data_IF_913870279582
#
_entry.id   IF_913870279582
#
_cell.length_a   1.000
_cell.length_b   1.000
_cell.length_c   1.000
_cell.angle_alpha   90.00
_cell.angle_beta   90.00
_cell.angle_gamma   90.00
#
_symmetry.space_group_name_H-M   'P 1'
#
loop_
_entity.id
_entity.type
_entity.pdbx_description
1 polymer ?
#
# COMPACT_ATOMS: atom_id res chain seq x y z
N UNK A 1 31.39 19.75 9.26
CA UNK A 1 30.94 18.83 9.57
C UNK A 1 30.11 18.65 8.31
N UNK A 2 30.52 17.35 7.05
CA UNK A 2 29.64 17.33 6.04
C UNK A 2 29.04 15.75 6.21
N UNK A 3 27.98 15.71 6.86
CA UNK A 3 26.95 14.79 6.17
C UNK A 3 26.29 14.52 4.95
N UNK A 4 27.01 14.28 4.05
CA UNK A 4 26.88 13.65 3.13
C UNK A 4 26.19 12.03 3.00
N UNK A 5 25.38 12.07 3.80
CA UNK A 5 24.48 10.55 3.18
C UNK A 5 23.78 10.44 2.40
N UNK A 6 24.34 10.20 1.09
CA UNK A 6 23.39 9.73 0.07
C UNK A 6 22.13 9.53 0.51
N UNK A 7 20.79 10.07 0.40
CA UNK A 7 19.41 10.15 0.51
C UNK A 7 19.33 9.16 -0.58
N UNK A 8 18.45 7.63 -0.45
CA UNK A 8 18.04 7.08 -1.49
C UNK A 8 16.38 7.65 -1.88
N UNK A 9 16.43 8.59 -2.81
CA UNK A 9 15.40 8.81 -3.21
C UNK A 9 14.37 8.29 -3.94
N UNK A 10 14.74 7.26 -4.64
CA UNK A 10 14.07 6.57 -5.35
C UNK A 10 13.11 5.43 -4.82
N UNK A 11 13.90 4.65 -3.22
CA UNK A 11 12.91 4.36 -1.94
C UNK A 11 11.72 5.29 -1.56
N UNK A 12 12.33 6.50 -1.32
CA UNK A 12 10.88 7.32 -0.38
C UNK A 12 10.22 7.57 -2.00
N UNK A 13 10.51 7.75 -3.08
CA UNK A 13 9.55 8.33 -3.96
C UNK A 13 8.15 6.93 -4.29
N UNK A 14 8.92 5.56 -4.31
CA UNK A 14 7.88 4.56 -4.22
C UNK A 14 7.24 4.02 -3.13
N UNK A 15 8.03 4.67 -1.80
CA UNK A 15 7.14 4.46 -0.31
C UNK A 15 5.88 5.77 -0.49
N UNK A 16 6.24 6.62 -1.13
CA UNK A 16 5.64 8.00 -1.03
C UNK A 16 3.76 7.77 -2.17
N UNK A 17 4.48 7.11 -3.25
CA UNK A 17 3.63 6.43 -4.02
C UNK A 17 2.87 5.42 -3.24
N UNK A 18 3.29 4.48 -2.02
CA UNK A 18 1.55 3.55 -1.70
C UNK A 18 1.87 4.20 -1.02
N UNK A 19 2.17 5.01 -0.14
CA UNK A 19 1.48 5.67 0.66
C UNK A 19 0.05 6.67 0.51
N UNK A 20 0.31 7.01 -0.63
CA UNK A 20 -0.73 7.99 -1.26
C UNK A 20 -1.85 7.32 -1.86
N UNK A 21 -2.07 6.40 -2.31
CA UNK A 21 -2.56 5.14 -2.45
C UNK A 21 -3.71 4.75 -0.85
N UNK A 22 -2.85 4.90 0.12
CA UNK A 22 -3.93 4.33 1.31
C UNK A 22 -4.31 5.44 2.12
N UNK A 23 -3.68 6.93 1.61
CA UNK A 23 -3.63 8.03 2.37
C UNK A 23 -5.49 8.90 1.68
N UNK A 24 -6.35 7.59 1.30
CA UNK A 24 -7.89 8.02 0.72
C UNK A 24 -9.11 7.29 1.85
N UNK A 25 -9.93 7.99 2.39
CA UNK A 25 -10.81 7.38 3.32
C UNK A 25 -11.64 5.99 2.53
N UNK A 26 -11.81 6.28 1.48
CA UNK A 26 -12.68 5.37 0.30
C UNK A 26 -11.71 4.38 -0.30
N UNK A 27 -10.65 4.48 -0.35
CA UNK A 27 -9.93 3.41 -0.72
C UNK A 27 -9.50 2.59 0.82
N UNK A 28 -9.21 2.84 1.89
CA UNK A 28 -9.38 2.62 3.15
C UNK A 28 -10.78 1.29 3.83
N UNK A 29 -11.87 2.26 3.28
CA UNK A 29 -13.39 1.34 3.57
C UNK A 29 -13.11 0.37 2.51
N UNK A 30 -12.60 0.39 1.72
CA UNK A 30 -12.29 -0.72 0.63
C UNK A 30 -11.89 -1.88 0.86
N UNK A 31 -10.31 -1.93 1.41
CA UNK A 31 -9.24 -2.47 1.62
C UNK A 31 -9.73 -3.13 3.18
N UNK A 32 -10.91 -2.71 4.02
CA UNK A 32 -11.05 -2.79 4.83
C UNK A 32 -12.29 -4.00 4.68
N UNK A 33 -13.14 -3.88 3.74
CA UNK A 33 -13.77 -4.98 3.22
C UNK A 33 -13.67 -6.17 2.84
N UNK A 34 -12.03 -5.82 1.80
CA UNK A 34 -11.80 -6.96 1.10
C UNK A 34 -10.81 -7.66 2.20
N UNK A 35 -10.74 -6.92 3.69
CA UNK A 35 -10.00 -7.87 4.98
C UNK A 35 -11.12 -8.96 5.22
N UNK A 36 -11.92 -8.99 4.84
CA UNK A 36 -12.96 -10.05 5.35
C UNK A 36 -12.92 -11.37 4.60
N UNK A 37 -13.46 -11.04 3.22
CA UNK A 37 -13.53 -11.76 2.69
C UNK A 37 -13.35 -11.43 0.89
N UNK A 38 -13.20 -12.10 -0.28
CA UNK A 38 -13.28 -11.40 -1.63
C UNK A 38 -14.51 -10.69 -1.49
N UNK A 39 -14.81 -9.35 -2.37
CA UNK A 39 -15.78 -9.21 -2.98
C UNK A 39 -15.96 -8.95 -4.28
N UNK A 40 -17.03 -8.76 -5.04
CA UNK A 40 -17.10 -8.15 -6.32
C UNK A 40 -17.48 -6.53 -6.57
N UNK A 41 -17.02 -5.99 -7.91
CA UNK A 41 -17.25 -4.62 -8.03
C UNK A 41 -18.66 -3.69 -7.31
N UNK A 42 -19.78 -5.02 -7.53
CA UNK A 42 -20.65 -3.95 -7.41
C UNK A 42 -21.09 -4.43 -5.57
N UNK A 43 -21.01 -5.36 -5.12
CA UNK A 43 -21.35 -5.49 -3.64
C UNK A 43 -19.90 -4.38 -2.95
N UNK A 44 -19.03 -4.17 -3.17
CA UNK A 44 -17.98 -3.03 -2.97
C UNK A 44 -18.82 -1.15 -3.31
N UNK A 45 -19.38 -1.19 -4.45
CA UNK A 45 -19.55 0.11 -4.39
C UNK A 45 -21.01 0.40 -3.74
N UNK A 46 -22.07 -0.38 -3.16
CA UNK A 46 -23.35 -0.75 -2.38
C UNK A 46 -22.74 -0.03 -0.84
N UNK A 47 -21.65 -0.74 -0.43
CA UNK A 47 -21.27 -0.50 0.95
C UNK A 47 -20.78 0.90 1.12
N UNK A 48 -20.18 1.00 0.20
CA UNK A 48 -19.26 3.14 -0.21
C UNK A 48 -19.92 3.65 -0.34
N UNK A 49 -21.27 3.60 -1.25
CA UNK A 49 -22.05 3.98 -1.78
C UNK A 49 -21.71 5.34 -2.77
N UNK A 50 -20.81 4.76 -3.89
CA UNK A 50 -20.17 5.92 -4.40
C UNK A 50 -20.16 5.84 -6.20
N UNK A 51 -19.88 6.55 -7.14
CA UNK A 51 -20.43 6.38 -8.09
C UNK A 51 -19.21 5.28 -8.80
N UNK A 52 -19.98 4.62 -9.73
CA UNK A 52 -19.22 3.27 -9.96
C UNK A 52 -17.97 3.79 -11.18
N UNK A 53 -17.57 4.34 -11.66
CA UNK A 53 -16.82 5.43 -12.68
C UNK A 53 -15.83 5.58 -11.37
N UNK A 54 -16.21 6.04 -10.09
CA UNK A 54 -15.11 6.06 -9.17
C UNK A 54 -14.74 5.13 -8.58
N UNK A 55 -15.10 4.27 -7.82
CA UNK A 55 -14.93 3.20 -7.48
C UNK A 55 -14.04 1.97 -8.53
N UNK A 56 -13.98 2.26 -10.08
CA UNK A 56 -13.25 1.46 -10.87
C UNK A 56 -12.03 2.28 -10.34
N UNK A 57 -11.98 3.60 -10.60
CA UNK A 57 -10.27 4.36 -9.99
C UNK A 57 -10.16 3.95 -9.03
N UNK A 58 -10.68 4.10 -8.10
CA UNK A 58 -9.96 3.83 -6.82
C UNK A 58 -9.45 2.23 -6.60
N UNK A 59 -10.37 1.51 -7.07
CA UNK A 59 -9.92 -0.30 -7.78
C UNK A 59 -8.50 -0.56 -8.22
N UNK A 60 -8.59 1.17 -9.59
CA UNK A 60 -7.17 0.44 -10.59
C UNK A 60 -6.41 1.18 -9.42
N UNK A 61 -5.68 2.15 -8.83
CA UNK A 61 -4.96 2.69 -7.86
C UNK A 61 -4.83 1.57 -6.98
N UNK A 62 -5.48 1.17 -6.51
CA UNK A 62 -5.09 -0.40 -5.49
C UNK A 62 -4.41 -1.29 -5.73
N UNK A 63 -5.07 -1.69 -7.21
CA UNK A 63 -3.99 -2.93 -7.73
C UNK A 63 -3.01 -2.29 -8.56
N UNK A 64 -2.69 -0.86 -8.85
CA UNK A 64 -1.35 -0.62 -9.66
C UNK A 64 -0.49 -0.39 -8.19
N UNK A 65 -0.50 0.08 -6.59
CA UNK A 65 -0.12 0.30 -5.67
C UNK A 65 0.25 -1.23 -5.30
N UNK A 66 -0.24 -2.63 -5.65
CA UNK A 66 -0.29 -3.63 -5.37
C UNK A 66 -0.74 -4.48 -4.13
N UNK A 67 -1.83 -3.68 -3.77
CA UNK A 67 -2.94 -4.00 -2.19
C UNK A 67 -3.66 -4.51 -2.60
N UNK A 68 -3.93 -4.82 -3.87
CA UNK A 68 -5.37 -5.69 -4.11
C UNK A 68 -5.28 -6.74 -5.28
N UNK A 69 -5.44 -7.75 -5.71
CA UNK A 69 -5.91 -8.48 -6.92
C UNK A 69 -7.19 -8.69 -6.98
N UNK A 70 -7.13 -8.97 -8.46
CA UNK A 70 -8.66 -9.44 -8.64
C UNK A 70 -9.32 -10.34 -9.43
N UNK A 71 -9.57 -11.59 -9.03
CA UNK A 71 -9.97 -12.87 -9.79
C UNK A 71 -10.85 -12.92 -10.71
N UNK A 72 -10.63 -13.26 -11.84
CA UNK A 72 -11.94 -13.69 -12.98
C UNK A 72 -12.79 -14.76 -12.30
N UNK A 73 -14.10 -14.31 -12.21
CA UNK A 73 -15.06 -15.28 -12.06
C UNK A 73 -15.81 -15.23 -12.61
N UNK A 74 -15.89 -15.77 -13.92
CA UNK A 74 -16.72 -15.93 -15.26
C UNK A 74 -17.12 -14.37 -16.05
N UNK A 75 -17.91 -13.52 -15.77
CA UNK A 75 -18.02 -12.29 -16.14
C UNK A 75 -17.71 -11.47 -15.22
N UNK A 76 -17.36 -11.80 -14.18
CA UNK A 76 -17.35 -10.56 -12.91
C UNK A 76 -15.97 -10.96 -12.24
N UNK A 77 -15.64 -9.67 -11.57
CA UNK A 77 -14.20 -9.70 -10.93
C UNK A 77 -14.10 -10.00 -9.37
N UNK A 78 -13.25 -10.24 -8.83
CA UNK A 78 -13.76 -10.60 -7.46
C UNK A 78 -12.51 -10.00 -6.54
N UNK A 79 -12.23 -9.13 -6.29
CA UNK A 79 -11.66 -8.46 -5.99
C UNK A 79 -11.05 -8.85 -4.31
N UNK A 80 -9.40 -8.85 -3.94
CA UNK A 80 -9.03 -9.10 -2.49
C UNK A 80 -7.78 -8.52 -1.90
N UNK A 81 -7.66 -8.72 -0.64
CA UNK A 81 -6.32 -7.56 -0.50
C UNK A 81 -5.31 -8.80 -0.69
N UNK A 82 -4.06 -8.57 -1.85
CA UNK A 82 -3.02 -9.07 -1.72
C UNK A 82 -2.20 -9.62 -0.55
N UNK A 83 -1.94 -11.16 -0.86
CA UNK A 83 -0.91 -11.93 0.44
C UNK A 83 0.11 -10.80 0.92
N UNK A 84 0.86 -10.16 0.09
CA UNK A 84 1.93 -9.52 0.35
C UNK A 84 1.60 -7.93 0.59
N UNK A 85 0.70 -7.51 1.04
CA UNK A 85 0.27 -6.12 1.05
C UNK A 85 0.73 -5.53 2.28
N UNK A 86 0.63 -6.04 2.98
CA UNK A 86 0.70 -5.57 4.40
C UNK A 86 2.35 -5.77 4.72
N UNK A 87 2.73 -6.75 4.16
CA UNK A 87 4.59 -6.63 3.94
C UNK A 87 5.03 -5.35 2.90
N UNK A 88 4.63 -5.34 1.93
CA UNK A 88 4.75 -4.05 1.33
C UNK A 88 4.83 -2.71 2.23
N UNK A 89 3.77 -2.55 2.72
CA UNK A 89 3.44 -1.73 3.56
C UNK A 89 4.29 -1.18 4.88
N UNK A 90 4.47 -2.45 5.27
CA UNK A 90 5.32 -2.21 6.63
C UNK A 90 6.96 -2.36 5.96
N UNK A 91 7.63 -2.03 5.13
CA UNK A 91 8.97 -2.63 4.55
C UNK A 91 8.88 -1.24 3.88
N UNK A 92 7.92 -0.44 3.37
CA UNK A 92 7.95 0.85 3.32
C UNK A 92 8.28 1.91 4.10
N UNK A 93 7.59 1.71 4.91
CA UNK A 93 7.95 2.79 6.44
C UNK A 93 9.08 2.94 6.83
N UNK A 94 9.43 3.98 6.79
CA UNK A 94 11.09 4.08 6.99
C UNK A 94 11.57 4.07 8.41
N UNK A 95 11.82 2.51 8.51
CA UNK A 95 12.42 1.91 9.43
C UNK A 95 13.84 2.78 10.09
N UNK A 96 13.91 3.70 11.06
CA UNK A 96 14.89 4.60 11.00
C UNK A 96 16.36 4.00 11.20
N UNK A 97 17.35 3.92 9.97
CA UNK A 97 18.29 3.06 10.02
C UNK A 97 18.59 3.31 11.68
N UNK A 98 18.96 2.25 12.24
CA UNK A 98 19.85 2.31 13.02
C UNK A 98 20.97 2.57 12.61
N UNK A 99 21.35 3.82 13.16
CA UNK A 99 22.46 4.27 12.42
C UNK A 99 23.51 3.45 13.72
N UNK A 100 24.53 3.03 12.42
CA UNK A 100 25.66 2.75 13.18
C UNK A 100 26.12 3.10 14.29
N UNK A 101 25.93 2.55 15.18
CA UNK A 101 26.41 2.32 16.61
C UNK A 101 27.59 1.27 16.65
N UNK A 102 28.54 1.44 15.66
CA UNK A 102 30.03 1.20 15.48
C UNK A 102 30.38 2.14 16.65
N UNK A 103 30.18 1.29 17.96
CA UNK A 103 31.30 2.07 18.92
C UNK A 103 32.48 1.42 18.27
N UNK A 104 33.01 1.97 17.66
CA UNK A 104 34.60 2.11 17.90
C UNK A 104 34.79 2.18 19.93
N UNK A 105 35.26 1.22 20.34
CA UNK A 105 35.69 0.63 21.18
C UNK A 105 36.83 1.37 21.27
N UNK A 106 37.27 2.92 21.72
CA UNK A 106 38.65 3.44 21.98
C UNK A 106 39.10 2.63 23.28
N UNK A 107 39.67 1.76 22.50
CA UNK A 107 41.47 1.05 23.63
C UNK A 107 42.19 2.33 23.42
N UNK A 108 41.86 3.13 24.70
CA UNK A 108 43.60 3.80 25.28
C UNK A 108 42.77 3.94 26.31
#
# INVERSE_FOLDING_TARGET
MHITKKLDTTRFEQSAALFGALSDPIRLSILDILSGQPQCACDIGDVVEIAPNLLSYHLKVLKEAGLIVGDKRGRWIDYSVATDAWKKVRTALPTGCRHSMVMKRRRQ
#
